data_IF_112078426329
#
_entry.id   IF_112078426329
#
_cell.length_a   1.000
_cell.length_b   1.000
_cell.length_c   1.000
_cell.angle_alpha   90.00
_cell.angle_beta   90.00
_cell.angle_gamma   90.00
#
_symmetry.space_group_name_H-M   'P 1'
#
loop_
_entity.id
_entity.type
_entity.pdbx_description
1 polymer ?
#
# COMPACT_ATOMS: atom_id res chain seq x y z
N UNK A 1 26.83 3.40 -18.76
CA UNK A 1 26.33 4.69 -17.98
C UNK A 1 25.34 3.93 -17.15
N UNK A 2 25.97 3.22 -16.21
CA UNK A 2 25.03 2.58 -15.25
C UNK A 2 25.23 3.56 -13.91
N UNK A 3 23.91 4.29 -14.50
CA UNK A 3 22.92 5.46 -13.53
C UNK A 3 22.72 4.66 -12.42
N UNK A 4 23.72 4.67 -11.56
CA UNK A 4 22.92 4.03 -9.90
C UNK A 4 21.56 4.58 -9.75
N UNK A 5 20.89 3.48 -9.94
CA UNK A 5 19.67 4.07 -9.75
C UNK A 5 19.01 3.89 -8.26
N UNK A 6 19.42 5.53 -7.84
CA UNK A 6 19.02 5.68 -6.56
C UNK A 6 17.82 5.28 -5.96
N UNK A 7 17.83 4.69 -4.92
CA UNK A 7 16.19 4.03 -4.43
C UNK A 7 15.62 5.29 -3.50
N UNK A 8 15.07 5.37 -4.34
CA UNK A 8 13.70 6.55 -3.80
C UNK A 8 12.90 6.06 -2.77
N UNK A 9 13.14 6.94 -1.88
CA UNK A 9 12.53 6.43 -0.24
C UNK A 9 11.59 7.91 0.11
N UNK A 10 10.75 7.23 0.43
CA UNK A 10 9.18 8.61 1.07
C UNK A 10 9.62 8.62 2.53
N UNK A 11 8.89 9.38 2.98
CA UNK A 11 8.90 10.00 4.59
C UNK A 11 8.92 8.73 5.33
N UNK A 12 10.23 8.09 6.32
CA UNK A 12 10.73 7.63 7.00
C UNK A 12 9.83 7.29 8.33
N UNK A 13 9.21 8.37 8.41
CA UNK A 13 8.08 8.59 9.91
C UNK A 13 7.05 7.55 9.13
N UNK A 14 6.21 8.36 8.46
CA UNK A 14 5.08 8.05 7.50
C UNK A 14 5.01 6.62 7.26
N UNK A 15 6.36 5.97 6.58
CA UNK A 15 6.14 4.41 6.14
C UNK A 15 6.55 3.96 7.68
N UNK A 16 6.81 4.28 8.71
CA UNK A 16 6.71 3.44 9.90
C UNK A 16 5.79 3.42 10.22
N UNK A 17 4.72 4.42 10.40
CA UNK A 17 3.67 4.46 10.53
C UNK A 17 2.35 3.51 9.47
N UNK A 18 3.29 3.22 8.65
CA UNK A 18 2.32 2.19 7.70
C UNK A 18 2.24 1.22 8.12
N UNK A 19 4.04 0.62 8.47
CA UNK A 19 3.91 -0.90 8.92
C UNK A 19 3.60 -0.78 10.06
N UNK A 20 3.27 -0.17 11.26
CA UNK A 20 2.96 -0.38 12.02
C UNK A 20 1.10 -0.94 11.71
N UNK A 21 0.50 0.04 10.92
CA UNK A 21 -0.97 -0.40 10.53
C UNK A 21 -0.94 -1.57 9.83
N UNK A 22 0.09 -1.95 9.19
CA UNK A 22 0.29 -3.09 8.20
C UNK A 22 0.07 -4.60 9.39
N UNK A 23 0.92 -4.29 10.77
CA UNK A 23 0.68 -5.16 11.59
C UNK A 23 -0.48 -5.50 12.13
N UNK A 24 -0.98 -4.04 12.17
CA UNK A 24 -2.69 -4.81 13.22
C UNK A 24 -3.38 -5.27 11.92
N UNK A 25 -3.42 -5.02 10.87
CA UNK A 25 -4.30 -5.94 9.82
C UNK A 25 -3.37 -6.99 9.70
N UNK A 26 -2.28 -7.53 9.46
CA UNK A 26 -2.17 -8.95 9.41
C UNK A 26 -2.32 -9.69 10.48
N UNK A 27 -2.24 -8.97 11.59
CA UNK A 27 -2.91 -9.57 13.31
C UNK A 27 -4.42 -9.82 13.01
N UNK A 28 -4.75 -8.80 12.48
CA UNK A 28 -6.83 -9.18 12.61
C UNK A 28 -6.34 -10.38 11.31
N UNK A 29 -5.76 -10.50 10.49
CA UNK A 29 -5.94 -11.09 9.40
C UNK A 29 -5.76 -12.83 10.20
N UNK A 30 -4.60 -12.77 11.07
CA UNK A 30 -4.64 -14.06 11.73
C UNK A 30 -5.77 -14.07 12.46
N UNK A 31 -6.15 -13.78 13.44
CA UNK A 31 -7.75 -13.52 14.50
C UNK A 31 -8.72 -14.26 13.39
N UNK A 32 -8.92 -13.68 12.54
CA UNK A 32 -10.30 -14.19 11.45
C UNK A 32 -10.31 -15.42 11.17
N UNK A 33 -8.28 -16.09 10.44
CA UNK A 33 -8.25 -16.98 10.24
C UNK A 33 -8.36 -18.26 10.99
N UNK A 34 -7.96 -18.01 12.72
CA UNK A 34 -7.86 -18.44 13.91
C UNK A 34 -9.69 -19.02 14.25
N UNK A 35 -10.87 -17.94 13.67
CA UNK A 35 -12.17 -17.90 13.78
C UNK A 35 -12.62 -18.96 13.08
N UNK A 36 -12.11 -18.54 12.03
CA UNK A 36 -12.58 -19.16 10.54
C UNK A 36 -11.94 -21.08 10.77
N UNK A 37 -10.98 -21.15 11.28
CA UNK A 37 -10.97 -22.31 11.81
C UNK A 37 -11.43 -22.94 12.46
N UNK A 38 -12.15 -22.21 14.05
CA UNK A 38 -12.77 -22.66 15.16
C UNK A 38 -14.10 -23.18 14.67
N UNK A 39 -14.56 -22.12 13.67
CA UNK A 39 -16.11 -22.24 13.38
C UNK A 39 -16.06 -23.75 12.18
N UNK A 40 -14.82 -23.68 11.44
CA UNK A 40 -15.13 -25.05 10.46
C UNK A 40 -14.90 -26.43 11.61
N UNK A 41 -14.12 -26.59 12.56
CA UNK A 41 -13.98 -27.38 13.69
C UNK A 41 -15.08 -27.84 14.47
N UNK A 42 -16.01 -26.83 14.96
CA UNK A 42 -17.04 -26.44 15.59
C UNK A 42 -18.71 -27.22 14.98
N UNK A 43 -18.69 -26.23 13.73
CA UNK A 43 -19.89 -26.46 12.95
C UNK A 43 -19.47 -27.09 11.38
N UNK A 44 -20.02 -28.23 11.04
CA UNK A 44 -19.35 -28.87 10.18
C UNK A 44 -20.97 -28.40 8.83
N UNK A 45 -22.11 -28.07 9.19
CA UNK A 45 -22.77 -27.47 8.73
C UNK A 45 -22.70 -25.91 8.00
N UNK A 46 -21.30 -25.08 8.33
CA UNK A 46 -21.27 -23.83 8.49
C UNK A 46 -20.12 -23.76 7.50
N UNK A 47 -19.48 -24.82 6.74
CA UNK A 47 -18.08 -25.02 5.93
C UNK A 47 -17.98 -23.56 5.22
N UNK A 48 -18.95 -23.23 4.41
CA UNK A 48 -19.08 -22.25 3.58
C UNK A 48 -18.76 -20.72 4.29
N UNK A 49 -19.33 -20.52 5.25
CA UNK A 49 -18.91 -19.20 6.04
C UNK A 49 -17.73 -19.69 6.90
N UNK A 50 -17.34 -20.30 6.95
CA UNK A 50 -15.75 -20.60 7.96
C UNK A 50 -14.69 -20.76 6.21
N UNK A 51 -15.17 -21.27 5.20
CA UNK A 51 -14.15 -20.80 4.00
C UNK A 51 -13.91 -19.92 3.38
N UNK A 52 -15.13 -19.16 3.78
CA UNK A 52 -15.27 -17.82 3.54
C UNK A 52 -14.28 -16.89 4.36
N UNK A 53 -14.54 -17.07 5.86
CA UNK A 53 -14.01 -16.26 6.58
C UNK A 53 -12.46 -16.66 6.51
N UNK A 54 -11.95 -18.06 6.13
CA UNK A 54 -10.17 -18.22 6.09
C UNK A 54 -9.84 -17.82 4.95
N UNK A 55 -10.57 -17.65 4.09
CA UNK A 55 -10.22 -16.93 2.32
C UNK A 55 -9.74 -15.41 3.01
N UNK A 56 -10.69 -14.76 3.42
CA UNK A 56 -10.41 -13.35 4.17
C UNK A 56 -9.01 -12.96 5.00
N UNK A 57 -9.26 -13.98 5.77
CA UNK A 57 -7.95 -13.75 6.47
C UNK A 57 -6.97 -13.61 6.19
N UNK A 58 -6.92 -14.51 5.17
CA UNK A 58 -5.36 -15.55 4.31
C UNK A 58 -5.11 -13.77 3.50
N UNK A 59 -6.28 -13.34 2.64
CA UNK A 59 -6.43 -12.36 2.09
C UNK A 59 -5.70 -11.06 2.45
N UNK A 60 -5.90 -10.84 4.16
CA UNK A 60 -5.50 -9.35 4.95
C UNK A 60 -4.22 -9.89 5.24
N UNK A 61 -3.75 -10.89 5.58
CA UNK A 61 -2.20 -11.13 5.76
C UNK A 61 -1.39 -11.29 5.01
N UNK A 62 -2.05 -11.61 3.86
CA UNK A 62 -1.13 -11.64 1.95
C UNK A 62 -1.05 -10.04 2.04
N UNK A 63 -1.90 -9.28 1.89
CA UNK A 63 -1.87 -7.39 1.76
C UNK A 63 -0.70 -7.08 3.03
N UNK A 64 -0.75 -7.27 4.41
CA UNK A 64 -0.02 -6.48 5.44
C UNK A 64 1.20 -7.39 4.76
N UNK A 65 1.87 -8.67 4.21
CA UNK A 65 2.78 -9.01 4.04
C UNK A 65 3.36 -8.25 2.82
N UNK A 66 2.71 -7.65 1.77
CA UNK A 66 2.74 -6.71 0.88
C UNK A 66 2.76 -5.41 1.39
N UNK A 67 2.05 -5.30 1.78
CA UNK A 67 2.73 -3.43 2.87
C UNK A 67 3.86 -3.62 3.42
N UNK A 68 4.56 -4.56 3.95
CA UNK A 68 5.99 -4.33 4.50
C UNK A 68 7.06 -4.03 3.50
N UNK A 69 6.93 -4.91 1.99
CA UNK A 69 7.63 -4.94 1.20
C UNK A 69 6.99 -3.75 -0.09
N UNK A 70 6.38 -2.95 0.09
CA UNK A 70 5.87 -1.60 -0.89
C UNK A 70 6.66 -0.61 -1.17
N UNK A 71 7.86 -0.20 0.27
CA UNK A 71 8.84 0.75 0.04
C UNK A 71 9.31 0.63 -1.11
N UNK A 72 10.10 -0.11 -1.41
CA UNK A 72 10.47 0.47 -2.82
C UNK A 72 10.11 0.67 -4.41
N UNK A 73 8.65 0.18 -4.80
CA UNK A 73 7.99 -0.05 -6.00
C UNK A 73 6.69 0.83 -5.98
N UNK A 74 6.43 2.09 -6.28
CA UNK A 74 5.70 2.75 -6.35
C UNK A 74 4.16 1.59 -6.94
N UNK A 75 4.36 1.08 -7.93
CA UNK A 75 3.47 -0.07 -8.48
C UNK A 75 2.91 -1.02 -7.78
N UNK A 76 4.30 -1.47 -6.12
CA UNK A 76 3.83 -2.47 -5.38
C UNK A 76 3.09 -1.94 -4.77
N UNK A 77 3.11 -0.45 -4.59
CA UNK A 77 1.78 0.05 -3.07
C UNK A 77 0.97 0.42 -4.23
N UNK A 78 0.62 0.81 -5.30
CA UNK A 78 -0.32 1.07 -5.79
C UNK A 78 -1.60 -0.32 -5.89
N UNK A 79 -0.48 -1.14 -6.29
CA UNK A 79 -1.34 -2.80 -6.29
C UNK A 79 -2.11 -3.52 -5.11
N UNK A 80 -1.65 -2.48 -3.78
CA UNK A 80 -1.46 -3.00 -2.74
C UNK A 80 -2.67 -1.73 -2.41
N UNK A 81 -2.78 -0.70 -2.54
CA UNK A 81 -3.88 0.44 -2.27
C UNK A 81 -5.05 0.02 -2.72
N UNK A 82 -5.07 -0.62 -4.11
CA UNK A 82 -5.92 -1.44 -5.35
C UNK A 82 -6.96 -2.13 -4.71
N UNK A 83 -5.89 -3.39 -3.90
CA UNK A 83 -6.45 -4.79 -3.58
C UNK A 83 -7.23 -4.31 -2.25
N UNK A 84 -6.87 -3.98 -1.19
CA UNK A 84 -7.01 -3.34 -0.03
C UNK A 84 -8.15 -2.45 -0.07
N UNK A 85 -8.27 -1.81 -1.06
CA UNK A 85 -9.41 -0.95 -0.99
C UNK A 85 -11.03 -1.61 -1.46
N UNK A 86 -10.44 -2.49 -2.57
CA UNK A 86 -11.81 -3.21 -3.29
C UNK A 86 -11.86 -4.53 -2.05
N UNK A 87 -10.95 -5.15 -1.34
CA UNK A 87 -11.36 -5.63 0.24
C UNK A 87 -12.44 -4.65 0.93
N UNK A 88 -11.50 -3.94 1.41
CA UNK A 88 -12.64 -2.64 2.28
C UNK A 88 -14.37 -2.68 1.89
N UNK A 89 -13.98 -2.32 0.46
CA UNK A 89 -15.92 -2.21 -0.32
C UNK A 89 -16.30 -3.67 0.33
N UNK A 90 -16.12 -4.53 -0.21
CA UNK A 90 -17.08 -6.09 -0.37
C UNK A 90 -16.68 -5.95 0.90
N UNK A 91 -15.62 -5.85 2.36
CA UNK A 91 -16.31 -6.11 3.70
C UNK A 91 -17.11 -5.12 4.25
N UNK A 92 -17.29 -4.19 4.15
CA UNK A 92 -18.19 -2.79 4.37
C UNK A 92 -19.61 -2.88 4.08
N UNK A 93 -19.51 -4.07 2.85
CA UNK A 93 -20.76 -4.04 1.83
C UNK A 93 -21.73 -5.05 2.36
N UNK A 94 -20.59 -5.93 3.25
CA UNK A 94 -20.77 -7.41 3.50
C UNK A 94 -21.26 -6.68 5.06
N UNK A 95 -20.64 -6.06 5.71
CA UNK A 95 -20.94 -6.29 7.24
C UNK A 95 -22.42 -5.42 7.15
N UNK A 96 -22.51 -4.10 6.41
CA UNK A 96 -23.89 -3.66 6.21
C UNK A 96 -25.25 -4.78 6.31
N UNK A 97 -24.88 -5.41 5.17
CA UNK A 97 -25.87 -7.06 4.98
C UNK A 97 -26.01 -7.56 6.25
N UNK A 98 -25.05 -7.77 6.58
CA UNK A 98 -25.22 -8.73 7.81
C UNK A 98 -26.00 -7.98 9.09
N UNK A 99 -25.52 -6.63 9.05
CA UNK A 99 -26.09 -6.15 10.10
C UNK A 99 -27.99 -5.90 9.91
N UNK A 100 -28.08 -5.61 8.83
CA UNK A 100 -29.79 -5.68 8.32
C UNK A 100 -30.75 -6.71 7.95
N UNK A 101 -29.70 -7.82 7.93
CA UNK A 101 -30.37 -9.60 7.98
C UNK A 101 -30.23 -10.11 9.25
N UNK A 102 -29.52 -9.35 10.33
CA UNK A 102 -29.47 -10.24 11.40
C UNK A 102 -30.44 -11.25 12.24
N UNK A 103 -31.81 -10.25 11.90
CA UNK A 103 -32.98 -10.79 12.67
C UNK A 103 -33.99 -11.81 11.74
N UNK A 104 -33.73 -11.94 10.17
CA UNK A 104 -34.00 -12.97 9.68
C UNK A 104 -32.91 -14.39 9.32
N UNK A 105 -31.95 -13.81 9.79
CA UNK A 105 -30.44 -15.12 9.89
C UNK A 105 -30.85 -15.72 10.89
N UNK A 106 -31.20 -14.80 12.27
CA UNK A 106 -31.29 -15.79 13.48
C UNK A 106 -32.79 -16.56 13.01
N UNK A 107 -33.55 -15.75 12.77
CA UNK A 107 -35.23 -16.87 12.16
C UNK A 107 -35.08 -17.94 11.62
N UNK A 108 -33.88 -18.22 10.28
CA UNK A 108 -34.22 -18.67 9.55
C UNK A 108 -33.50 -19.96 10.46
N UNK A 109 -31.92 -19.91 10.86
CA UNK A 109 -31.69 -20.98 11.31
C UNK A 109 -32.58 -21.60 12.85
N UNK A 110 -33.22 -21.30 13.35
CA UNK A 110 -34.07 -21.55 14.69
C UNK A 110 -34.93 -22.27 14.05
N UNK A 111 -35.71 -22.52 13.19
CA UNK A 111 -36.55 -23.06 11.98
C UNK A 111 -36.41 -24.20 11.96
N UNK A 112 -35.06 -25.06 11.65
CA UNK A 112 -34.39 -26.33 11.07
C UNK A 112 -34.35 -26.83 12.30
N UNK A 113 -34.12 -26.24 14.01
CA UNK A 113 -34.33 -27.01 14.71
C UNK A 113 -35.29 -27.46 16.00
N UNK A 114 -36.02 -28.63 15.73
CA UNK A 114 -37.43 -28.84 16.35
C UNK A 114 -37.67 -28.67 17.75
N UNK A 115 -36.49 -28.76 18.38
CA UNK A 115 -36.78 -29.00 19.68
C UNK A 115 -36.97 -27.20 20.52
N UNK A 116 -38.08 -27.31 21.39
CA UNK A 116 -38.86 -26.00 21.35
C UNK A 116 -38.06 -25.87 23.05
N UNK A 117 -37.82 -26.57 24.07
CA UNK A 117 -37.15 -26.42 25.58
C UNK A 117 -36.12 -25.98 25.19
N UNK A 118 -35.32 -25.66 24.10
CA UNK A 118 -34.12 -24.86 24.24
C UNK A 118 -33.75 -23.87 23.31
N UNK A 119 -34.48 -23.20 22.82
CA UNK A 119 -34.73 -22.46 21.92
C UNK A 119 -34.71 -20.85 21.93
N UNK A 120 -34.88 -20.35 23.40
CA UNK A 120 -34.65 -18.84 24.05
C UNK A 120 -32.51 -19.52 24.38
N UNK A 121 -32.28 -20.42 24.42
CA UNK A 121 -31.04 -20.25 24.98
C UNK A 121 -29.86 -20.57 23.89
N UNK A 122 -30.67 -21.13 22.62
CA UNK A 122 -29.52 -21.44 21.72
C UNK A 122 -29.91 -19.80 20.98
N UNK A 123 -31.20 -19.19 20.70
CA UNK A 123 -31.13 -18.04 20.36
C UNK A 123 -30.45 -17.02 21.20
N UNK A 124 -30.25 -16.51 22.42
CA UNK A 124 -29.51 -16.02 22.90
C UNK A 124 -28.18 -16.40 22.33
N UNK A 125 -27.79 -17.59 22.86
CA UNK A 125 -26.21 -17.62 21.97
C UNK A 125 -25.63 -17.31 21.19
N UNK A 126 -26.83 -17.68 20.03
CA UNK A 126 -26.86 -16.84 18.54
C UNK A 126 -26.35 -15.92 18.35
N UNK A 127 -27.57 -14.55 18.93
CA UNK A 127 -27.74 -13.52 18.79
C UNK A 127 -25.71 -13.03 19.21
N UNK A 128 -25.53 -13.45 20.65
CA UNK A 128 -24.28 -13.26 21.26
C UNK A 128 -23.02 -13.46 20.10
N UNK A 129 -22.79 -14.26 19.83
CA UNK A 129 -21.97 -14.54 18.59
C UNK A 129 -22.05 -13.79 17.40
N UNK A 130 -23.27 -13.33 16.86
CA UNK A 130 -23.20 -12.50 15.73
C UNK A 130 -23.16 -11.27 15.92
N UNK A 131 -23.39 -10.44 17.19
CA UNK A 131 -23.44 -9.57 17.67
C UNK A 131 -21.24 -8.92 17.42
N UNK A 132 -20.64 -10.54 18.44
CA UNK A 132 -19.37 -10.70 18.41
C UNK A 132 -18.73 -10.35 17.18
N UNK A 133 -19.44 -11.40 16.27
CA UNK A 133 -18.70 -11.14 14.45
C UNK A 133 -18.66 -9.47 14.02
N UNK A 134 -20.15 -8.75 14.27
CA UNK A 134 -20.54 -7.54 13.31
C UNK A 134 -19.83 -6.75 14.29
N UNK A 135 -19.21 -6.64 15.55
CA UNK A 135 -17.81 -6.18 16.45
C UNK A 135 -16.88 -5.76 15.92
N UNK A 136 -16.37 -7.16 15.46
CA UNK A 136 -15.04 -7.56 15.00
C UNK A 136 -15.05 -7.09 13.51
N UNK A 137 -16.07 -7.35 12.38
CA UNK A 137 -15.93 -6.63 11.11
C UNK A 137 -16.08 -5.03 11.23
N UNK A 138 -17.07 -4.62 12.48
CA UNK A 138 -16.25 -2.93 12.22
C UNK A 138 -15.11 -2.61 12.85
N UNK A 139 -14.51 -3.08 13.37
CA UNK A 139 -12.97 -2.94 13.92
C UNK A 139 -12.45 -2.92 12.53
N UNK A 140 -12.76 -4.25 12.26
CA UNK A 140 -11.65 -4.80 10.92
C UNK A 140 -12.19 -3.48 9.73
N UNK A 141 -12.94 -3.18 9.41
CA UNK A 141 -13.08 -1.91 8.18
C UNK A 141 -12.69 -0.95 8.96
N UNK A 142 -12.66 -0.74 9.92
CA UNK A 142 -11.83 0.88 10.94
C UNK A 142 -9.98 0.86 11.03
N UNK A 143 -9.55 -0.72 11.09
CA UNK A 143 -8.19 -0.53 10.83
C UNK A 143 -7.90 -0.61 9.29
N UNK A 144 -8.62 -0.98 8.30
CA UNK A 144 -8.41 -1.45 6.82
C UNK A 144 -9.24 -0.06 6.20
N UNK A 145 -9.27 1.20 6.74
CA UNK A 145 -9.80 2.47 6.28
C UNK A 145 -8.56 3.24 6.95
N UNK A 146 -7.75 3.03 7.97
CA UNK A 146 -6.88 3.90 8.53
C UNK A 146 -5.34 3.43 7.31
N UNK A 147 -5.19 1.86 7.50
CA UNK A 147 -4.49 1.57 6.37
C UNK A 147 -4.53 2.37 5.16
N UNK A 148 -5.96 2.41 4.43
CA UNK A 148 -5.78 2.94 3.48
C UNK A 148 -5.70 4.62 3.17
N UNK A 149 -6.07 5.46 4.49
CA UNK A 149 -5.65 6.62 4.12
C UNK A 149 -4.04 6.68 4.57
N UNK A 150 -3.58 5.76 5.55
CA UNK A 150 -2.24 6.08 5.88
C UNK A 150 -1.23 5.22 4.07
N UNK A 151 -1.77 4.75 3.71
CA UNK A 151 -1.57 4.56 2.55
C UNK A 151 -0.96 5.11 1.08
N UNK A 152 -2.53 5.73 1.25
CA UNK A 152 -2.09 7.61 0.43
C UNK A 152 -2.02 7.98 0.86
N UNK A 153 -1.60 8.62 2.15
CA UNK A 153 -0.54 9.63 2.35
C UNK A 153 1.12 9.18 2.41
N UNK A 154 1.17 8.12 2.40
CA UNK A 154 2.85 7.24 2.09
C UNK A 154 3.20 7.66 0.55
N UNK A 155 1.92 7.54 -0.30
CA UNK A 155 1.98 7.20 -1.69
C UNK A 155 2.45 8.53 -1.98
N UNK A 156 1.24 9.42 -1.38
CA UNK A 156 1.75 11.11 -1.80
C UNK A 156 3.22 11.64 -1.70
N UNK A 157 3.46 10.98 -0.25
CA UNK A 157 4.65 11.17 0.13
C UNK A 157 5.70 11.24 -0.77
N UNK A 158 5.51 9.64 -1.28
CA UNK A 158 6.78 8.78 -2.40
C UNK A 158 6.64 9.92 -3.56
N UNK A 159 5.03 10.29 -4.19
CA UNK A 159 5.52 11.01 -5.38
C UNK A 159 5.89 12.50 -5.45
N UNK A 160 5.64 13.34 -4.21
CA UNK A 160 6.25 14.22 -3.53
C UNK A 160 7.85 14.77 -4.33
N UNK A 161 8.84 13.20 -3.18
CA UNK A 161 9.86 13.03 -3.18
C UNK A 161 10.50 12.69 -4.73
N UNK A 162 9.66 12.23 -5.46
CA UNK A 162 10.02 11.63 -7.10
C UNK A 162 9.97 13.00 -7.85
N UNK A 163 9.38 14.35 -7.47
CA UNK A 163 8.95 14.51 -8.40
C UNK A 163 10.36 16.22 -8.20
N UNK A 164 10.59 16.03 -7.25
CA UNK A 164 11.70 16.77 -6.46
C UNK A 164 12.95 16.13 -6.94
N UNK A 165 13.06 15.33 -7.23
CA UNK A 165 14.58 14.47 -7.76
C UNK A 165 14.41 14.63 -9.59
N UNK A 166 13.09 14.24 -10.40
CA UNK A 166 13.20 14.29 -11.34
C UNK A 166 13.48 16.43 -11.73
N UNK A 167 13.32 17.54 -10.97
CA UNK A 167 13.49 18.34 -11.40
C UNK A 167 15.01 18.34 -11.33
N UNK A 168 15.37 17.60 -9.89
CA UNK A 168 17.16 17.47 -9.72
C UNK A 168 18.17 17.14 -11.15
N UNK A 169 17.59 15.93 -11.36
CA UNK A 169 17.88 15.13 -12.38
C UNK A 169 18.13 16.35 -13.74
N UNK A 170 16.81 17.07 -14.17
CA UNK A 170 16.76 17.71 -15.22
C UNK A 170 18.02 19.47 -15.19
N UNK A 171 17.71 19.66 -13.87
CA UNK A 171 18.88 20.87 -12.99
C UNK A 171 20.40 20.49 -13.60
N UNK A 172 20.55 19.03 -13.62
CA UNK A 172 22.28 18.72 -13.27
C UNK A 172 22.06 18.56 -14.75
N UNK A 173 21.34 17.58 -15.66
CA UNK A 173 21.71 17.49 -17.05
C UNK A 173 21.64 18.58 -17.63
N UNK A 174 20.80 20.09 -17.53
CA UNK A 174 21.08 21.37 -17.88
C UNK A 174 22.72 21.66 -17.45
N UNK A 175 22.61 21.90 -16.56
CA UNK A 175 24.18 22.35 -16.07
C UNK A 175 25.49 21.70 -16.85
N UNK A 176 25.31 20.36 -16.87
CA UNK A 176 25.85 18.86 -17.62
C UNK A 176 26.25 19.73 -18.95
N UNK A 177 25.18 20.07 -19.51
CA UNK A 177 25.24 20.59 -21.16
C UNK A 177 25.61 21.57 -21.24
N UNK A 178 25.44 22.86 -20.61
CA UNK A 178 26.24 24.31 -20.36
C UNK A 178 27.84 24.03 -20.33
N UNK A 179 28.06 23.04 -19.13
CA UNK A 179 29.59 22.93 -19.24
C UNK A 179 30.22 22.60 -20.47
N UNK A 180 29.36 21.78 -21.16
CA UNK A 180 29.98 20.80 -22.37
C UNK A 180 30.11 21.50 -23.46
N UNK A 181 28.64 22.32 -23.23
CA UNK A 181 29.16 23.86 -24.84
C UNK A 181 30.32 25.13 -23.81
N UNK A 182 30.41 25.36 -22.72
CA UNK A 182 31.37 26.05 -22.69
C UNK A 182 32.88 25.55 -22.90
N UNK A 183 33.39 24.25 -22.46
CA UNK A 183 34.93 23.46 -23.18
C UNK A 183 34.62 23.84 -24.49
N UNK A 184 33.94 23.19 -25.17
CA UNK A 184 33.91 23.50 -26.30
C UNK A 184 34.10 24.20 -27.35
N UNK A 185 33.22 25.81 -26.28
CA UNK A 185 33.48 26.99 -26.88
C UNK A 185 35.12 27.62 -26.12
N UNK A 186 35.67 27.23 -25.08
CA UNK A 186 37.04 27.61 -25.13
C UNK A 186 38.25 26.30 -25.77
N UNK A 187 37.71 25.38 -26.50
CA UNK A 187 38.55 24.91 -27.57
C UNK A 187 38.66 24.95 -28.43
N UNK A 188 37.58 25.78 -29.17
CA UNK A 188 37.32 26.25 -30.50
C UNK A 188 38.14 27.56 -29.97
N UNK A 189 38.02 28.69 -29.27
CA UNK A 189 38.82 29.65 -28.93
C UNK A 189 40.38 29.21 -29.19
N UNK A 190 40.82 28.22 -28.14
CA UNK A 190 42.18 27.84 -27.94
C UNK A 190 43.07 27.25 -29.35
N UNK A 191 42.31 26.64 -30.11
CA UNK A 191 42.25 26.06 -31.39
C UNK A 191 42.54 27.66 -32.55
N UNK A 192 42.13 28.46 -32.52
CA UNK A 192 41.92 29.99 -32.95
C UNK A 192 43.13 30.46 -32.97
N UNK A 193 43.78 30.35 -31.50
CA UNK A 193 44.58 31.37 -30.89
C UNK A 193 45.63 30.70 -31.06
N UNK A 194 46.05 29.41 -31.47
CA UNK A 194 47.13 28.37 -31.63
C UNK A 194 47.42 28.77 -33.32
N UNK A 195 46.14 28.57 -34.16
CA UNK A 195 46.28 29.18 -35.83
C UNK A 195 47.11 30.40 -36.08
N UNK A 196 46.25 31.13 -34.86
CA UNK A 196 46.73 32.84 -35.37
C UNK A 196 48.33 32.89 -35.05
N UNK A 197 48.96 31.85 -33.90
CA UNK A 197 50.47 32.19 -33.23
C UNK A 197 51.37 31.54 -34.49
N UNK A 198 50.40 30.53 -35.48
CA UNK A 198 51.79 29.79 -36.22
C UNK A 198 51.78 30.38 -37.69
N UNK A 199 50.84 31.52 -37.55
CA UNK A 199 51.00 32.52 -39.07
C UNK A 199 51.47 33.75 -38.83
N UNK A 200 51.79 33.91 -37.85
CA UNK A 200 52.70 35.01 -37.18
C UNK A 200 52.97 35.29 -35.94
N UNK A 201 54.22 34.71 -35.76
CA UNK A 201 54.94 34.53 -34.73
C UNK A 201 55.23 35.94 -33.62
N UNK A 202 54.67 36.83 -33.94
CA UNK A 202 54.89 38.31 -33.40
C UNK A 202 53.40 39.03 -32.73
N UNK A 203 52.75 38.05 -32.86
CA UNK A 203 51.02 38.28 -32.75
C UNK A 203 50.94 38.70 -31.13
N UNK A 204 52.35 38.26 -29.81
CA UNK A 204 52.09 38.16 -28.71
C UNK A 204 52.46 39.69 -28.28
N UNK A 205 53.11 40.94 -29.01
CA UNK A 205 53.15 41.88 -28.82
C UNK A 205 52.53 42.90 -28.99
N UNK A 206 51.13 42.74 -29.54
CA UNK A 206 49.89 43.63 -29.94
C UNK A 206 48.66 43.59 -28.79
N UNK A 207 48.73 42.38 -27.76
CA UNK A 207 47.54 42.79 -26.50
C UNK A 207 48.18 42.97 -25.41
N UNK A 208 49.84 43.75 -25.28
CA UNK A 208 50.23 43.90 -23.86
C UNK A 208 50.70 45.12 -24.19
#
# INVERSE_FOLDING_TARGET
MDSIKKEIYGNSCVFFIFNIFNIFLGLEGLAVLGFGIYLWAEFSKLWIFAATLLGIGFLEFILAYMGWNARKSNAKLLCYVYILGLLFLVQSISTIIVAATKGSVIEKYLVDDKNKEDYEEIKEKLEDHVNIVLYGCISAITIQLLCLLISCWYRSSLNNRRADQYEQLAHDDRKTSLQTKQKEINSKYESKRADYKSKDPNFQTLFY
#
